data_IF_364174733002
#
_entry.id   IF_364174733002
#
_cell.length_a   1.000
_cell.length_b   1.000
_cell.length_c   1.000
_cell.angle_alpha   90.00
_cell.angle_beta   90.00
_cell.angle_gamma   90.00
#
_symmetry.space_group_name_H-M   'P 1'
#
loop_
_entity.id
_entity.type
_entity.pdbx_description
1 polymer ?
#
# COMPACT_ATOMS: atom_id res chain seq x y z
N UNK A 1 -26.19 -11.56 -13.24
CA UNK A 1 -26.77 -11.59 -11.73
C UNK A 1 -27.23 -13.39 -11.38
N UNK A 2 -27.94 -13.94 -12.30
CA UNK A 2 -27.89 -15.42 -12.19
C UNK A 2 -26.69 -16.64 -11.81
N UNK A 3 -25.45 -15.92 -11.89
CA UNK A 3 -24.45 -17.10 -11.61
C UNK A 3 -23.76 -16.78 -10.41
N UNK A 4 -24.07 -15.57 -10.22
CA UNK A 4 -23.93 -14.62 -8.60
C UNK A 4 -24.73 -15.38 -7.88
N UNK A 5 -25.90 -15.47 -8.26
CA UNK A 5 -26.68 -15.83 -7.24
C UNK A 5 -26.98 -17.29 -7.11
N UNK A 6 -26.42 -18.27 -7.98
CA UNK A 6 -26.15 -19.70 -8.02
C UNK A 6 -25.13 -19.87 -7.20
N UNK A 7 -24.03 -19.13 -7.30
CA UNK A 7 -22.76 -19.34 -6.24
C UNK A 7 -22.97 -18.85 -5.03
N UNK A 8 -23.88 -18.25 -4.73
CA UNK A 8 -23.83 -17.63 -3.66
C UNK A 8 -25.58 -18.89 -2.66
N UNK A 9 -25.98 -18.83 -3.63
CA UNK A 9 -27.35 -20.21 -2.54
C UNK A 9 -26.32 -21.74 -2.43
N UNK A 10 -24.87 -21.76 -3.13
CA UNK A 10 -24.35 -23.50 -2.75
C UNK A 10 -23.66 -22.92 -2.38
N UNK A 11 -23.19 -21.43 -1.01
CA UNK A 11 -22.26 -21.40 -0.46
C UNK A 11 -22.92 -21.32 0.73
N UNK A 12 -23.94 -20.64 0.63
CA UNK A 12 -25.07 -20.95 1.84
C UNK A 12 -25.36 -22.49 2.09
N UNK A 13 -26.11 -22.86 1.84
CA UNK A 13 -25.92 -24.92 1.43
C UNK A 13 -25.05 -25.70 2.29
N UNK A 14 -23.69 -25.06 1.06
CA UNK A 14 -23.15 -26.30 2.11
C UNK A 14 -22.50 -25.08 3.51
N UNK A 15 -22.62 -23.90 4.01
CA UNK A 15 -22.25 -23.47 5.22
C UNK A 15 -23.23 -24.09 5.88
N UNK A 16 -24.20 -24.57 5.72
CA UNK A 16 -25.28 -25.03 7.04
C UNK A 16 -24.93 -26.24 7.33
N UNK A 17 -24.56 -27.19 6.30
CA UNK A 17 -23.68 -28.52 6.15
C UNK A 17 -22.59 -28.26 6.61
N UNK A 18 -21.69 -27.48 7.50
CA UNK A 18 -20.47 -27.52 7.59
C UNK A 18 -19.76 -28.01 6.74
N UNK A 19 -20.04 -28.10 5.68
CA UNK A 19 -18.59 -28.60 4.55
C UNK A 19 -17.63 -27.43 4.08
N UNK A 20 -16.64 -27.90 3.51
CA UNK A 20 -15.98 -26.71 3.08
C UNK A 20 -16.03 -26.29 1.42
N UNK A 21 -16.37 -24.71 1.57
CA UNK A 21 -16.69 -24.76 0.30
C UNK A 21 -15.74 -24.67 -0.87
N UNK A 22 -16.11 -25.44 -2.15
CA UNK A 22 -15.17 -25.75 -2.95
C UNK A 22 -14.67 -24.23 -3.30
N UNK A 23 -13.21 -24.30 -3.72
CA UNK A 23 -12.27 -22.92 -3.70
C UNK A 23 -13.19 -22.58 -5.17
N UNK A 24 -13.67 -23.18 -6.36
CA UNK A 24 -14.03 -22.27 -7.33
C UNK A 24 -15.77 -21.20 -6.91
N UNK A 25 -16.15 -21.18 -6.24
CA UNK A 25 -17.23 -21.48 -6.05
C UNK A 25 -17.12 -20.13 -5.10
N UNK A 26 -16.09 -19.88 -3.98
CA UNK A 26 -15.40 -18.48 -3.57
C UNK A 26 -14.61 -17.80 -4.60
N UNK A 27 -14.31 -18.31 -5.76
CA UNK A 27 -13.33 -17.17 -6.69
C UNK A 27 -14.68 -16.62 -7.97
N UNK A 28 -15.81 -17.61 -7.86
CA UNK A 28 -16.96 -16.86 -8.92
C UNK A 28 -17.70 -15.95 -7.79
N UNK A 29 -18.07 -16.03 -6.50
CA UNK A 29 -18.48 -15.02 -5.67
C UNK A 29 -17.55 -13.44 -5.60
N UNK A 30 -16.28 -14.06 -5.47
CA UNK A 30 -15.50 -12.88 -5.68
C UNK A 30 -15.17 -12.08 -6.81
N UNK A 31 -15.15 -12.89 -8.01
CA UNK A 31 -15.10 -12.11 -9.89
C UNK A 31 -16.44 -11.40 -9.48
N UNK A 32 -17.71 -11.77 -9.15
CA UNK A 32 -19.67 -11.52 -8.83
C UNK A 32 -19.37 -10.12 -8.69
N UNK A 33 -18.64 -10.42 -7.17
CA UNK A 33 -18.48 -9.34 -6.49
C UNK A 33 -17.68 -7.96 -6.91
N UNK A 34 -16.81 -8.35 -7.84
CA UNK A 34 -15.89 -7.56 -8.17
C UNK A 34 -16.33 -6.49 -9.41
N UNK A 35 -17.06 -7.47 -10.06
CA UNK A 35 -17.69 -7.35 -11.50
C UNK A 35 -19.37 -6.29 -11.11
N UNK A 36 -20.04 -6.48 -9.89
CA UNK A 36 -20.72 -5.87 -9.42
C UNK A 36 -20.62 -4.81 -8.95
N UNK A 37 -19.11 -4.78 -8.41
CA UNK A 37 -18.39 -3.52 -7.69
C UNK A 37 -18.36 -2.19 -8.81
N UNK A 38 -17.91 -2.65 -9.51
CA UNK A 38 -17.48 -1.92 -11.07
C UNK A 38 -18.63 -1.50 -11.58
N UNK A 39 -19.82 -2.09 -12.00
CA UNK A 39 -20.67 -1.64 -12.34
C UNK A 39 -21.71 -0.91 -11.61
N UNK A 40 -21.74 -1.23 -10.68
CA UNK A 40 -22.04 -0.03 -9.33
C UNK A 40 -21.51 1.45 -9.67
N UNK A 41 -20.35 1.16 -9.74
CA UNK A 41 -19.37 2.57 -9.65
C UNK A 41 -19.63 3.35 -10.77
N UNK A 42 -20.14 2.47 -11.93
CA UNK A 42 -20.03 3.02 -13.20
C UNK A 42 -21.65 3.47 -13.84
N UNK A 43 -22.46 3.15 -13.14
CA UNK A 43 -23.71 3.39 -12.82
C UNK A 43 -24.14 4.89 -12.95
N UNK A 44 -23.98 6.08 -13.76
CA UNK A 44 -23.90 7.21 -13.24
C UNK A 44 -22.89 8.32 -14.05
N UNK A 45 -21.80 7.31 -14.74
CA UNK A 45 -21.25 7.92 -15.22
C UNK A 45 -21.50 8.00 -16.95
N UNK A 46 -21.51 8.84 -17.88
CA UNK A 46 -21.64 8.76 -18.99
C UNK A 46 -20.43 8.44 -19.62
N UNK A 47 -19.74 8.18 -19.17
CA UNK A 47 -18.13 7.71 -19.91
C UNK A 47 -17.64 5.87 -19.38
N UNK A 48 -16.82 5.40 -20.37
CA UNK A 48 -16.24 4.14 -20.59
C UNK A 48 -15.42 4.41 -19.28
N UNK A 49 -15.49 3.04 -18.52
CA UNK A 49 -14.84 2.64 -17.34
C UNK A 49 -13.58 2.63 -17.42
N UNK A 50 -12.44 3.40 -17.06
CA UNK A 50 -11.24 3.59 -16.95
C UNK A 50 -10.61 2.08 -16.41
N UNK A 51 -10.72 0.73 -16.97
CA UNK A 51 -10.17 -0.40 -16.25
C UNK A 51 -9.01 -0.16 -15.86
N UNK A 52 -7.91 0.35 -16.69
CA UNK A 52 -6.54 0.68 -16.93
C UNK A 52 -6.01 1.70 -15.49
N UNK A 53 -6.84 2.58 -15.47
CA UNK A 53 -6.78 3.35 -14.52
C UNK A 53 -6.95 2.81 -13.30
N UNK A 54 -8.17 2.19 -13.06
CA UNK A 54 -8.84 1.48 -11.33
C UNK A 54 -7.23 0.77 -11.31
N UNK A 55 -7.26 -0.34 -12.18
CA UNK A 55 -6.07 -1.49 -11.86
C UNK A 55 -4.43 -0.78 -11.74
N UNK A 56 -4.00 -0.02 -12.50
CA UNK A 56 -2.93 1.07 -12.16
C UNK A 56 -3.27 1.43 -10.50
N UNK A 57 -4.42 2.11 -10.19
CA UNK A 57 -4.23 3.21 -9.08
C UNK A 57 -4.38 1.67 -7.75
N UNK A 58 -4.59 0.69 -8.06
CA UNK A 58 -4.97 0.10 -7.15
C UNK A 58 -3.40 -0.75 -6.87
N UNK A 59 -3.11 -1.41 -8.25
CA UNK A 59 -1.39 -1.63 -7.75
C UNK A 59 -0.67 -0.54 -7.48
N UNK A 60 -0.94 0.52 -7.51
CA UNK A 60 -0.31 2.05 -6.76
C UNK A 60 0.15 1.80 -5.24
N UNK A 61 -1.28 1.55 -4.75
CA UNK A 61 -1.60 1.57 -3.63
C UNK A 61 -1.66 0.07 -2.96
N UNK A 62 -1.26 -0.78 -3.36
CA UNK A 62 -0.55 -2.53 -2.98
C UNK A 62 0.67 -2.50 -2.71
N UNK A 63 1.57 -0.90 -3.28
CA UNK A 63 2.64 -1.11 -3.14
C UNK A 63 3.32 -1.06 -1.54
N UNK A 64 3.01 -0.08 -1.18
CA UNK A 64 3.05 0.16 0.41
C UNK A 64 2.60 -1.15 1.51
N UNK A 65 1.37 -1.54 0.85
CA UNK A 65 1.31 -2.74 1.69
C UNK A 65 1.71 -4.10 1.32
N UNK A 66 2.48 -4.71 0.18
CA UNK A 66 4.10 -5.19 -0.03
C UNK A 66 4.60 -5.23 0.63
N UNK A 67 5.52 -3.94 0.45
CA UNK A 67 6.62 -4.16 1.47
C UNK A 67 6.50 -3.67 3.17
N UNK A 68 5.63 -3.45 3.63
CA UNK A 68 4.91 -3.67 5.11
C UNK A 68 5.02 -4.98 5.15
N UNK A 69 3.97 -6.35 4.60
CA UNK A 69 4.25 -7.33 4.69
C UNK A 69 5.05 -7.97 4.93
N UNK A 70 6.64 -7.67 3.68
CA UNK A 70 7.92 -8.23 3.77
C UNK A 70 8.51 -7.86 4.91
N UNK A 71 8.80 -6.48 5.21
CA UNK A 71 9.27 -5.73 6.63
C UNK A 71 9.11 -6.45 7.60
N UNK A 72 7.71 -6.95 7.82
CA UNK A 72 6.53 -7.40 8.92
C UNK A 72 7.44 -9.06 9.13
N UNK A 73 7.83 -9.77 8.10
CA UNK A 73 8.14 -11.60 8.03
C UNK A 73 9.44 -11.75 8.08
N UNK A 74 10.30 -10.29 8.04
CA UNK A 74 11.70 -10.05 8.32
C UNK A 74 11.85 -10.00 9.30
N UNK A 75 10.91 -8.80 10.42
CA UNK A 75 10.82 -8.45 11.31
C UNK A 75 10.49 -9.96 12.37
N UNK A 76 9.67 -10.67 12.51
CA UNK A 76 8.90 -11.41 13.16
C UNK A 76 10.22 -13.29 13.21
N UNK A 77 10.72 -13.38 11.84
CA UNK A 77 11.85 -14.45 11.24
C UNK A 77 12.99 -13.67 12.23
N UNK A 78 13.60 -12.57 12.93
CA UNK A 78 14.24 -12.07 14.15
C UNK A 78 13.38 -12.29 15.13
N UNK A 79 12.37 -12.62 15.77
CA UNK A 79 11.88 -12.49 16.95
C UNK A 79 11.15 -11.69 17.63
N UNK A 80 10.85 -10.21 16.28
CA UNK A 80 10.77 -8.83 17.01
C UNK A 80 9.54 -8.88 16.05
N UNK A 81 8.51 -8.58 17.15
CA UNK A 81 7.26 -7.98 16.72
C UNK A 81 7.13 -6.57 16.38
N UNK A 82 6.75 -6.62 15.10
CA UNK A 82 7.06 -4.78 14.83
C UNK A 82 5.89 -4.21 14.59
N UNK A 83 4.89 -3.80 15.01
CA UNK A 83 3.63 -3.06 15.00
C UNK A 83 3.57 -1.79 14.34
N UNK A 84 5.17 -1.10 14.54
CA UNK A 84 5.42 -0.16 14.24
C UNK A 84 5.58 0.33 12.87
N UNK A 85 5.15 -0.38 11.77
CA UNK A 85 5.51 -0.38 10.54
C UNK A 85 4.86 0.83 9.86
N UNK A 86 3.05 0.97 10.29
CA UNK A 86 2.86 2.12 9.54
C UNK A 86 3.37 3.61 10.24
N UNK A 87 3.79 3.89 11.11
CA UNK A 87 4.49 4.82 11.58
C UNK A 87 5.65 4.97 10.67
N UNK A 88 6.76 3.85 10.21
CA UNK A 88 7.87 3.77 9.82
C UNK A 88 7.40 4.16 8.63
N UNK A 89 6.96 3.71 7.31
CA UNK A 89 5.89 4.27 6.47
C UNK A 89 5.58 5.48 6.03
N UNK A 90 4.60 6.06 7.44
CA UNK A 90 4.00 7.61 7.33
C UNK A 90 4.76 8.48 7.70
N UNK A 91 6.23 8.11 8.82
CA UNK A 91 7.17 9.12 8.63
C UNK A 91 7.92 8.72 7.28
N UNK A 92 8.50 7.96 6.54
CA UNK A 92 9.05 7.81 5.64
C UNK A 92 8.55 8.40 4.11
N UNK A 93 7.32 8.55 4.35
CA UNK A 93 6.42 9.15 3.18
C UNK A 93 6.38 10.30 3.42
N UNK A 94 6.60 11.09 4.89
CA UNK A 94 6.58 12.67 5.43
C UNK A 94 7.61 13.09 5.07
N UNK A 95 8.79 12.64 5.33
CA UNK A 95 10.15 13.11 4.88
C UNK A 95 10.70 12.88 3.51
N UNK A 96 10.45 11.94 2.98
CA UNK A 96 10.49 11.74 1.43
C UNK A 96 10.05 13.21 0.95
N UNK A 97 8.85 12.84 1.17
CA UNK A 97 7.69 14.16 0.67
C UNK A 97 8.22 15.44 0.77
N UNK A 98 8.72 15.94 1.99
CA UNK A 98 9.49 17.10 2.26
C UNK A 98 10.62 17.58 2.08
N UNK A 99 11.64 16.27 1.76
CA UNK A 99 12.77 16.31 1.14
C UNK A 99 12.51 16.51 -0.30
N UNK A 100 11.83 15.51 -0.71
CA UNK A 100 11.94 15.97 -2.67
C UNK A 100 11.27 17.25 -2.66
N UNK A 101 10.40 17.92 -2.20
CA UNK A 101 9.91 19.23 -2.75
C UNK A 101 10.92 20.50 -2.17
N UNK A 102 11.79 20.64 -1.25
CA UNK A 102 13.21 21.02 -0.86
C UNK A 102 14.00 21.19 -1.65
N UNK A 103 14.24 19.67 -2.87
CA UNK A 103 15.51 19.72 -3.46
C UNK A 103 15.01 20.06 -4.75
N UNK A 104 13.62 20.07 -4.96
CA UNK A 104 12.59 19.32 -6.23
C UNK A 104 13.33 18.63 -7.09
N UNK A 105 13.89 17.61 -6.61
CA UNK A 105 14.06 16.37 -7.25
C UNK A 105 13.83 15.40 -6.35
N UNK A 106 12.83 14.29 -6.90
CA UNK A 106 12.39 12.85 -6.28
C UNK A 106 13.28 12.19 -5.82
N UNK A 107 14.58 12.08 -6.24
CA UNK A 107 15.23 10.72 -5.78
C UNK A 107 16.04 11.12 -4.57
N UNK A 108 16.33 12.32 -4.11
CA UNK A 108 16.53 12.80 -3.10
C UNK A 108 15.67 12.36 -2.11
N UNK A 109 14.03 12.43 -1.90
CA UNK A 109 13.36 12.29 -1.17
C UNK A 109 13.34 10.65 -1.15
N UNK A 110 13.19 10.06 -2.50
CA UNK A 110 13.34 8.27 -1.73
C UNK A 110 14.83 8.28 -0.50
N UNK A 111 15.99 8.75 -1.10
CA UNK A 111 17.28 8.28 -0.45
C UNK A 111 16.81 8.74 0.98
N UNK A 112 15.79 9.96 1.52
CA UNK A 112 15.63 10.31 2.70
C UNK A 112 14.70 9.63 3.65
N UNK A 113 13.50 9.33 2.62
CA UNK A 113 12.28 8.83 2.92
C UNK A 113 12.91 7.09 3.72
N UNK A 114 13.79 6.28 3.76
CA UNK A 114 14.08 5.45 5.45
C UNK A 114 15.25 5.92 6.12
N UNK A 115 15.20 7.07 6.02
CA UNK A 115 15.84 7.55 7.80
C UNK A 115 15.11 7.82 8.79
N UNK A 116 13.88 8.59 8.32
CA UNK A 116 12.45 8.44 9.04
C UNK A 116 12.18 6.64 9.58
N UNK A 117 11.87 6.24 8.27
CA UNK A 117 12.07 4.75 8.90
C UNK A 117 12.40 3.99 10.17
N UNK A 118 14.01 4.64 9.60
CA UNK A 118 15.14 3.56 10.51
C UNK A 118 15.41 4.48 12.12
N UNK A 119 14.87 5.80 12.27
CA UNK A 119 14.36 6.73 13.29
C UNK A 119 13.51 5.95 14.35
N UNK A 120 12.24 6.09 13.51
CA UNK A 120 11.01 4.67 14.61
C UNK A 120 11.37 3.37 14.64
N UNK A 121 11.99 2.48 14.21
CA UNK A 121 12.74 1.33 14.24
C UNK A 121 13.43 1.65 15.30
N UNK A 122 14.53 2.32 14.99
CA UNK A 122 15.55 2.81 16.16
C UNK A 122 14.52 2.90 17.92
N UNK A 123 13.62 3.66 17.69
CA UNK A 123 12.83 3.97 18.72
C UNK A 123 12.50 2.41 19.57
N UNK A 124 11.56 1.83 18.20
CA UNK A 124 10.99 0.48 18.66
C UNK A 124 11.82 -0.64 19.40
N UNK A 125 13.11 -0.49 19.09
CA UNK A 125 14.19 -1.06 19.09
C UNK A 125 14.50 -1.26 20.82
N UNK A 126 15.09 0.08 20.83
CA UNK A 126 15.01 1.36 22.13
C UNK A 126 14.25 0.44 23.16
N UNK A 127 13.19 0.63 22.83
CA UNK A 127 11.95 0.65 24.00
C UNK A 127 11.56 -1.37 24.25
N UNK A 128 11.80 -1.96 23.19
CA UNK A 128 11.29 -3.25 23.07
C UNK A 128 12.82 -4.32 23.42
N UNK A 129 13.61 -3.61 23.15
CA UNK A 129 14.67 -4.72 23.20
C UNK A 129 15.49 -4.40 24.41
N UNK A 130 16.08 -3.10 24.54
CA UNK A 130 16.85 -2.57 26.08
C UNK A 130 16.06 -2.40 26.83
N UNK A 131 14.76 -2.11 26.86
CA UNK A 131 13.75 -1.48 28.25
C UNK A 131 13.51 -2.87 28.49
N UNK A 132 13.14 -3.81 27.47
CA UNK A 132 12.38 -4.82 27.40
C UNK A 132 10.62 -3.95 27.59
N UNK A 133 10.04 -3.60 27.13
CA UNK A 133 8.77 -3.10 27.15
C UNK A 133 8.00 -3.90 26.38
N UNK A 134 6.78 -4.45 26.22
CA UNK A 134 6.11 -4.85 25.31
C UNK A 134 5.90 -4.06 24.27
N UNK A 135 6.38 -4.80 22.85
CA UNK A 135 6.77 -4.13 21.51
C UNK A 135 5.58 -3.74 20.93
N UNK A 136 4.24 -4.80 21.12
CA UNK A 136 3.22 -4.36 20.86
C UNK A 136 2.94 -3.36 21.28
N UNK A 137 2.69 -2.59 22.52
CA UNK A 137 2.12 -1.35 23.10
C UNK A 137 3.17 -0.36 22.93
N UNK A 138 4.59 -0.69 22.39
CA UNK A 138 5.56 0.35 21.49
C UNK A 138 4.95 0.82 20.63
N UNK A 139 4.93 -0.56 19.23
CA UNK A 139 4.84 -0.11 18.65
C UNK A 139 3.14 0.78 18.07
N UNK A 140 2.11 0.48 18.99
CA UNK A 140 0.97 1.33 18.78
C UNK A 140 1.14 2.78 19.34
N UNK A 141 2.52 2.93 19.97
CA UNK A 141 2.43 4.40 20.77
C UNK A 141 3.44 4.85 19.97
N UNK A 142 3.96 4.38 18.82
CA UNK A 142 5.03 4.66 17.90
C UNK A 142 4.18 5.52 16.52
N UNK A 143 2.66 4.49 16.02
CA UNK A 143 2.24 4.34 15.23
C UNK A 143 1.17 5.97 15.46
N UNK A 144 0.67 6.39 16.59
CA UNK A 144 -0.13 7.55 16.68
C UNK A 144 1.08 8.40 17.32
N UNK A 145 2.34 8.45 17.95
CA UNK A 145 3.11 9.41 17.80
C UNK A 145 3.56 9.90 16.37
N UNK A 146 3.69 9.07 15.51
CA UNK A 146 4.51 9.54 14.09
C UNK A 146 3.26 10.22 13.68
N UNK A 147 2.50 9.93 13.90
CA UNK A 147 0.60 10.50 12.86
C UNK A 147 0.61 11.69 13.54
N UNK A 148 0.92 11.66 14.71
CA UNK A 148 0.48 13.55 15.58
C UNK A 148 1.85 14.04 15.07
N UNK A 149 2.98 13.89 14.96
CA UNK A 149 3.80 14.74 14.67
C UNK A 149 4.03 14.54 13.33
N UNK A 150 3.68 14.47 12.58
CA UNK A 150 3.63 13.98 11.05
C UNK A 150 2.33 14.80 10.47
N UNK A 151 1.01 15.25 11.25
CA UNK A 151 0.03 15.91 11.45
C UNK A 151 0.58 17.41 11.88
N UNK A 152 0.68 17.55 12.85
CA UNK A 152 1.60 18.87 13.72
C UNK A 152 2.57 19.91 12.71
N UNK A 153 3.54 19.12 12.31
CA UNK A 153 4.22 19.70 10.99
C UNK A 153 4.12 19.87 9.97
N UNK A 154 3.03 19.04 9.48
CA UNK A 154 2.22 19.75 8.35
C UNK A 154 1.07 20.87 8.21
N UNK A 155 0.85 20.76 9.41
CA UNK A 155 -0.36 21.93 9.90
C UNK A 155 0.09 23.17 9.89
N UNK A 156 1.75 23.09 10.82
CA UNK A 156 2.35 24.43 11.39
C UNK A 156 3.21 25.00 10.50
N UNK A 157 3.73 23.80 9.24
CA UNK A 157 4.87 24.47 8.31
C UNK A 157 4.85 24.30 7.30
N UNK A 158 4.09 23.08 6.46
CA UNK A 158 3.76 22.90 5.10
C UNK A 158 2.42 23.29 4.68
N UNK A 159 1.40 23.38 4.82
CA UNK A 159 0.33 24.07 5.09
C UNK A 159 0.79 25.93 4.51
N UNK A 160 1.45 26.06 5.17
CA UNK A 160 1.65 27.87 4.61
C UNK A 160 2.94 27.80 3.57
N UNK A 161 3.38 27.12 3.29
CA UNK A 161 4.69 26.65 2.59
C UNK A 161 4.77 26.31 1.11
N UNK A 162 3.85 26.54 0.00
CA UNK A 162 4.09 25.63 -0.96
C UNK A 162 4.90 25.36 -1.54
N UNK A 163 5.81 25.65 -1.35
CA UNK A 163 7.77 25.42 -2.04
C UNK A 163 7.74 23.92 -1.19
N UNK A 164 7.50 23.82 -0.05
CA UNK A 164 7.78 22.46 0.68
C UNK A 164 6.63 21.55 0.47
N UNK A 165 5.59 21.38 -0.09
CA UNK A 165 4.48 20.69 -0.09
C UNK A 165 4.35 20.72 -1.76
N UNK A 166 5.14 20.48 -2.80
CA UNK A 166 5.25 19.85 -3.68
C UNK A 166 4.94 18.49 -4.10
N UNK A 167 4.13 17.91 -4.68
CA UNK A 167 3.73 16.61 -5.42
C UNK A 167 4.45 16.45 -6.79
N UNK A 168 5.75 16.06 -5.68
CA UNK A 168 6.79 15.48 -6.83
C UNK A 168 6.48 14.46 -7.41
N UNK A 169 6.61 13.46 -8.53
CA UNK A 169 6.19 12.10 -8.68
C UNK A 169 7.47 11.41 -9.23
N UNK A 170 7.49 10.45 -9.30
CA UNK A 170 8.97 9.60 -9.86
C UNK A 170 8.36 9.56 -11.44
N UNK A 171 9.28 9.21 -12.36
CA UNK A 171 9.50 9.29 -13.55
C UNK A 171 8.83 7.96 -13.94
N UNK A 172 7.40 7.59 -14.37
CA UNK A 172 7.34 6.13 -14.92
C UNK A 172 7.88 5.10 -16.15
N UNK A 173 8.87 4.48 -15.49
CA UNK A 173 9.39 3.22 -16.50
C UNK A 173 8.89 2.56 -17.47
N UNK A 174 8.57 2.67 -19.11
CA UNK A 174 7.88 1.65 -19.08
C UNK A 174 8.93 0.91 -20.01
N UNK A 175 9.28 -0.71 -19.95
CA UNK A 175 9.45 -1.93 -20.37
C UNK A 175 8.60 -1.56 -22.19
N UNK A 176 10.25 -1.90 -22.80
CA UNK A 176 9.50 -1.69 -24.00
C UNK A 176 9.46 -2.90 -24.49
N UNK A 177 8.37 -3.06 -25.56
CA UNK A 177 7.49 -4.16 -26.11
C UNK A 177 6.95 -4.46 -25.11
N UNK A 178 6.86 -4.99 -23.59
CA UNK A 178 5.62 -5.30 -22.55
C UNK A 178 5.12 -4.10 -22.67
N UNK A 179 5.09 -2.77 -22.28
CA UNK A 179 4.34 -1.89 -22.52
C UNK A 179 3.18 -1.80 -23.47
N UNK A 180 3.09 -2.38 -24.89
CA UNK A 180 2.26 -2.11 -25.90
C UNK A 180 1.39 -3.29 -25.36
N UNK A 181 1.13 -4.51 -24.40
CA UNK A 181 0.31 -5.02 -24.18
C UNK A 181 -1.00 -4.36 -23.87
N UNK A 182 -2.30 -4.43 -24.71
CA UNK A 182 -3.21 -3.24 -24.58
C UNK A 182 -3.57 -4.52 -22.61
N UNK A 183 -4.27 -3.56 -22.10
CA UNK A 183 -4.71 -3.71 -20.36
C UNK A 183 -3.49 -3.93 -19.61
N UNK A 184 -2.18 -4.90 -19.61
CA UNK A 184 -1.73 -5.63 -18.70
C UNK A 184 -1.06 -4.82 -18.91
N UNK A 185 -0.54 -4.17 -20.32
CA UNK A 185 0.91 -3.23 -20.39
C UNK A 185 1.16 -2.05 -19.50
N UNK A 186 -0.36 -1.11 -19.89
CA UNK A 186 -0.11 0.16 -18.80
C UNK A 186 0.18 -0.38 -17.53
N UNK A 187 -0.58 -1.43 -16.96
CA UNK A 187 -0.86 -1.62 -15.93
C UNK A 187 0.26 -2.56 -14.50
N UNK A 188 1.29 -3.30 -15.47
CA UNK A 188 2.47 -3.58 -15.04
C UNK A 188 3.76 -3.24 -15.73
N UNK A 189 3.64 -2.69 -16.77
CA UNK A 189 4.77 -2.33 -17.60
C UNK A 189 5.25 -0.94 -17.47
N UNK A 190 4.35 -0.28 -16.98
CA UNK A 190 4.07 1.28 -16.66
C UNK A 190 4.81 2.08 -15.87
N UNK A 191 5.06 1.84 -14.95
CA UNK A 191 5.32 1.55 -13.29
C UNK A 191 6.15 2.47 -12.78
N UNK A 192 6.56 3.14 -11.87
CA UNK A 192 8.18 3.61 -11.06
C UNK A 192 8.65 2.45 -11.05
N UNK A 193 10.24 3.10 -10.10
CA UNK A 193 11.16 1.95 -10.45
C UNK A 193 11.22 1.20 -8.92
N UNK A 194 9.63 2.09 -7.96
CA UNK A 194 9.66 1.16 -6.61
C UNK A 194 8.76 -0.18 -6.81
N UNK A 195 7.65 -0.03 -7.98
CA UNK A 195 7.03 -0.77 -7.97
C UNK A 195 8.04 -2.39 -8.85
N UNK A 196 8.73 -1.92 -9.41
CA UNK A 196 9.76 -2.66 -10.06
C UNK A 196 10.41 -3.16 -9.12
N UNK A 197 10.89 -2.44 -8.09
CA UNK A 197 11.53 -3.28 -6.72
C UNK A 197 11.21 -3.96 -6.53
N UNK A 198 9.57 -3.20 -5.79
CA UNK A 198 8.62 -4.80 -5.18
C UNK A 198 8.54 -6.32 -6.04
N UNK A 199 8.14 -5.95 -7.38
CA UNK A 199 8.21 -6.71 -7.71
C UNK A 199 9.90 -8.38 -8.09
N UNK A 200 10.72 -7.18 -7.68
CA UNK A 200 11.79 -8.24 -7.63
C UNK A 200 11.73 -8.64 -6.20
N UNK A 201 11.27 -8.20 -5.61
CA UNK A 201 11.43 -8.35 -3.77
C UNK A 201 10.74 -9.69 -3.48
N UNK A 202 9.87 -9.63 -4.36
CA UNK A 202 8.59 -10.98 -4.10
C UNK A 202 8.92 -12.23 -4.91
N UNK A 203 9.47 -11.64 -5.53
CA UNK A 203 9.77 -12.82 -6.69
C UNK A 203 10.97 -13.82 -5.89
#
# INVERSE_FOLDING_TARGET
AGIVAASTAVAFDRSRRRSRIPTWVAVLIGIGFVLAFLAWAGAGSRGVIPLVTILSSALGLSVPLVYGSLAGIIGERSGTINIAIEGQLLGGAFLGAVVASACSNPWVGILAAPVAGVLVALLLALFGLRYRVNQIVVGVVLNVLVSGLTGFLFSTFLSSSPSLNRALRLPALAVPILSRIPLVGPVLFRQTILVYLMYAAVA
#
